data_IF_050644277261
#
_entry.id   IF_050644277261
#
_cell.length_a   1.000
_cell.length_b   1.000
_cell.length_c   1.000
_cell.angle_alpha   90.00
_cell.angle_beta   90.00
_cell.angle_gamma   90.00
#
_symmetry.space_group_name_H-M   'P 1'
#
loop_
_entity.id
_entity.type
_entity.pdbx_description
1 polymer ?
#
# COMPACT_ATOMS: atom_id res chain seq x y z
N UNK A 1 29.47 8.81 7.71
CA UNK A 1 29.87 10.25 7.98
C UNK A 1 31.21 10.08 8.12
N UNK A 2 32.09 10.68 7.16
CA UNK A 2 33.74 11.10 7.43
C UNK A 2 34.40 12.06 8.74
N UNK A 3 33.89 12.61 8.52
CA UNK A 3 34.22 13.24 10.05
C UNK A 3 33.63 12.50 11.06
N UNK A 4 33.72 11.37 11.52
CA UNK A 4 33.88 9.84 12.13
C UNK A 4 34.54 8.96 12.27
N UNK A 5 35.60 8.51 12.99
CA UNK A 5 36.43 6.87 12.62
C UNK A 5 35.83 5.91 13.10
N UNK A 6 34.49 5.77 12.80
CA UNK A 6 33.37 4.63 13.14
C UNK A 6 32.78 4.06 12.57
N UNK A 7 33.73 3.53 11.50
CA UNK A 7 33.14 2.72 10.82
C UNK A 7 33.20 1.09 11.22
N UNK A 8 32.06 0.82 10.03
CA UNK A 8 31.42 -0.64 10.92
C UNK A 8 30.92 -0.99 11.61
N UNK A 9 30.55 0.30 12.89
CA UNK A 9 29.56 0.53 13.61
C UNK A 9 27.87 0.64 13.49
N UNK A 10 27.11 -0.15 14.14
CA UNK A 10 25.73 0.17 14.55
C UNK A 10 25.00 1.13 15.01
N UNK A 11 23.76 1.50 14.59
CA UNK A 11 23.21 2.55 16.01
C UNK A 11 21.85 2.12 16.15
N UNK A 12 20.97 2.50 16.87
CA UNK A 12 19.83 1.87 17.19
C UNK A 12 18.67 2.59 17.02
N UNK A 13 19.15 4.21 17.06
CA UNK A 13 18.30 5.36 17.03
C UNK A 13 17.55 5.61 15.73
N UNK A 14 16.43 6.23 15.53
CA UNK A 14 15.26 6.31 13.88
C UNK A 14 16.01 7.26 13.30
N UNK A 15 16.56 6.41 12.56
CA UNK A 15 16.59 7.37 11.22
C UNK A 15 15.86 7.32 9.83
N UNK A 16 15.49 8.15 8.86
CA UNK A 16 14.79 8.39 8.23
C UNK A 16 15.68 8.85 6.42
N UNK A 17 15.26 8.28 5.21
CA UNK A 17 16.05 8.70 4.14
C UNK A 17 15.83 10.34 4.26
N UNK A 18 14.67 10.87 4.59
CA UNK A 18 14.70 12.40 4.43
C UNK A 18 16.09 12.84 5.42
N UNK A 19 16.72 12.31 6.28
CA UNK A 19 17.70 13.09 7.11
C UNK A 19 19.21 12.84 6.11
N UNK A 20 18.84 12.05 5.31
CA UNK A 20 20.24 12.10 4.50
C UNK A 20 20.86 13.50 3.89
N UNK A 21 19.62 14.00 3.32
CA UNK A 21 20.18 15.57 2.47
C UNK A 21 20.22 16.68 3.52
N UNK A 22 19.53 16.72 4.79
CA UNK A 22 19.58 17.30 5.88
C UNK A 22 21.16 17.33 6.31
N UNK A 23 21.77 15.96 6.20
CA UNK A 23 23.03 15.75 7.03
C UNK A 23 23.75 15.88 5.85
N UNK A 24 24.19 15.95 4.32
CA UNK A 24 24.70 16.48 3.77
C UNK A 24 24.95 17.96 3.46
N UNK A 25 24.15 18.90 3.74
CA UNK A 25 23.39 20.33 3.90
C UNK A 25 24.80 20.54 5.13
N UNK A 26 24.54 20.54 6.58
CA UNK A 26 25.12 20.70 7.41
C UNK A 26 26.72 19.96 7.67
N UNK A 27 26.84 18.94 6.44
CA UNK A 27 27.92 18.75 6.40
C UNK A 27 28.85 19.93 5.53
N UNK A 28 28.47 20.00 4.89
CA UNK A 28 28.52 21.39 4.08
C UNK A 28 28.56 22.78 4.64
N UNK A 29 28.25 22.86 5.64
CA UNK A 29 27.82 24.15 6.31
C UNK A 29 26.82 25.25 5.44
N UNK A 30 26.39 24.08 4.77
CA UNK A 30 25.08 25.13 4.47
C UNK A 30 23.59 24.91 4.96
N UNK A 31 22.53 26.33 5.41
CA UNK A 31 21.94 25.96 6.44
C UNK A 31 20.75 25.26 5.52
N UNK A 32 19.79 24.60 6.54
CA UNK A 32 18.60 23.82 6.06
C UNK A 32 17.33 24.68 5.61
N UNK A 33 17.07 24.49 4.47
CA UNK A 33 15.68 25.20 4.30
C UNK A 33 14.59 25.33 5.61
N UNK A 34 14.03 26.62 5.44
CA UNK A 34 12.69 26.09 6.59
C UNK A 34 12.12 25.17 6.78
N UNK A 35 11.33 24.67 5.53
CA UNK A 35 10.75 23.48 5.09
C UNK A 35 10.92 22.40 5.10
N UNK A 36 12.29 21.98 5.76
CA UNK A 36 13.21 20.91 5.25
C UNK A 36 12.43 20.05 6.27
N UNK A 37 11.71 19.23 6.35
CA UNK A 37 11.60 17.99 8.10
C UNK A 37 12.92 16.92 8.15
N UNK A 38 13.93 16.50 7.30
CA UNK A 38 14.50 16.14 7.68
C UNK A 38 15.80 16.31 8.63
N UNK A 39 16.32 15.47 9.60
CA UNK A 39 17.27 16.10 10.19
C UNK A 39 18.36 15.49 10.41
N UNK A 40 20.01 16.44 10.57
CA UNK A 40 21.29 15.31 10.37
C UNK A 40 21.50 14.34 11.25
N UNK A 41 22.09 13.38 11.17
CA UNK A 41 22.38 12.45 11.72
C UNK A 41 23.75 12.83 12.64
N UNK A 42 23.91 13.59 13.05
CA UNK A 42 25.33 14.03 13.27
C UNK A 42 25.11 13.28 14.67
N UNK A 43 24.39 13.78 15.08
CA UNK A 43 24.41 13.07 16.90
C UNK A 43 23.70 12.43 17.27
N UNK A 44 22.81 11.47 16.13
CA UNK A 44 22.85 9.79 16.44
C UNK A 44 24.43 9.49 16.09
N UNK A 45 25.02 9.35 15.13
CA UNK A 45 27.04 8.69 14.80
C UNK A 45 27.50 9.14 16.24
N UNK A 46 27.36 10.40 16.69
CA UNK A 46 28.45 11.16 17.75
C UNK A 46 28.39 10.39 18.76
N UNK A 47 27.25 10.83 19.11
CA UNK A 47 26.70 10.78 20.62
C UNK A 47 25.30 9.79 20.97
N UNK A 48 25.00 8.54 20.27
CA UNK A 48 23.75 7.71 20.32
C UNK A 48 22.33 8.61 20.87
N UNK A 49 22.38 9.87 20.06
CA UNK A 49 21.10 10.66 20.36
C UNK A 49 20.12 11.15 19.32
N UNK A 50 19.30 10.60 20.12
CA UNK A 50 18.01 10.49 18.97
C UNK A 50 17.52 11.23 18.57
N UNK A 51 16.94 11.47 16.97
CA UNK A 51 16.84 12.89 17.15
C UNK A 51 15.01 12.78 15.98
N UNK A 52 14.30 11.55 16.69
CA UNK A 52 12.63 11.44 16.03
C UNK A 52 12.26 9.94 16.82
N UNK A 53 11.21 9.95 17.70
CA UNK A 53 11.17 9.10 18.17
C UNK A 53 10.09 7.65 17.39
N UNK A 54 9.86 8.39 16.18
CA UNK A 54 9.33 7.28 14.98
C UNK A 54 9.79 7.57 13.98
N UNK A 55 9.52 6.41 12.85
CA UNK A 55 9.39 6.71 11.08
C UNK A 55 8.13 5.90 10.70
N UNK A 56 7.66 7.32 9.79
CA UNK A 56 6.86 6.84 8.69
C UNK A 56 7.34 6.66 7.26
N UNK A 57 7.05 5.54 7.13
CA UNK A 57 7.23 4.53 5.86
C UNK A 57 5.83 4.08 5.05
N UNK A 58 5.72 3.96 3.90
CA UNK A 58 4.51 3.20 3.13
C UNK A 58 5.01 3.50 1.69
N UNK A 59 3.72 2.95 0.96
CA UNK A 59 3.51 3.09 -0.45
C UNK A 59 2.57 3.86 -0.60
N UNK A 60 2.37 4.88 -1.82
CA UNK A 60 1.14 5.89 -2.30
C UNK A 60 -0.02 4.79 -2.55
N UNK A 61 -1.30 5.06 -2.05
CA UNK A 61 -1.85 3.72 -2.37
C UNK A 61 -1.72 2.68 -2.00
N UNK A 62 -1.17 2.41 -0.98
CA UNK A 62 -0.88 1.17 -0.27
C UNK A 62 -1.28 1.16 1.21
N UNK A 63 -0.43 0.25 2.07
CA UNK A 63 -0.16 0.86 3.12
C UNK A 63 0.83 1.80 3.61
N UNK A 64 0.34 2.37 4.66
CA UNK A 64 1.16 3.73 5.55
C UNK A 64 1.40 2.86 6.82
N UNK A 65 2.09 3.16 7.12
CA UNK A 65 2.81 2.37 8.06
C UNK A 65 3.66 3.23 9.41
N UNK A 66 3.65 2.87 10.54
CA UNK A 66 4.66 3.73 11.80
C UNK A 66 5.19 2.77 12.10
N UNK A 67 6.38 3.09 12.72
CA UNK A 67 7.16 2.36 13.70
C UNK A 67 7.71 3.16 14.68
N UNK A 68 7.80 3.20 16.10
CA UNK A 68 7.98 3.83 17.13
C UNK A 68 9.11 3.35 18.15
N UNK A 69 10.20 2.32 17.47
CA UNK A 69 11.30 2.01 18.08
C UNK A 69 10.79 0.61 18.68
N UNK A 70 10.16 0.21 18.64
CA UNK A 70 9.43 -1.12 19.16
C UNK A 70 8.21 -1.77 18.30
N UNK A 71 7.47 -1.17 18.46
CA UNK A 71 5.91 -1.98 17.03
C UNK A 71 6.40 -0.92 15.58
N UNK A 72 5.69 -1.65 15.01
CA UNK A 72 5.44 -2.22 13.55
C UNK A 72 3.80 -1.97 13.36
N UNK A 73 3.19 -0.84 12.89
CA UNK A 73 1.95 -0.70 12.55
C UNK A 73 1.68 -0.25 10.94
N UNK A 74 1.06 -1.60 10.34
CA UNK A 74 0.74 -0.84 9.12
C UNK A 74 -0.78 -1.01 8.81
N UNK A 75 -1.08 0.09 8.41
CA UNK A 75 -2.42 0.36 7.81
C UNK A 75 -2.72 0.57 6.54
N UNK A 76 -3.65 -0.46 6.41
CA UNK A 76 -4.10 -0.95 5.06
C UNK A 76 -5.20 -0.15 4.58
N UNK A 77 -5.31 0.07 3.35
CA UNK A 77 -6.93 0.79 2.58
C UNK A 77 -8.08 -0.15 3.42
N UNK A 78 -8.73 1.01 3.62
CA UNK A 78 -10.39 -0.09 4.09
C UNK A 78 -10.38 -1.04 2.88
N UNK A 79 -10.97 -0.90 1.75
CA UNK A 79 -11.16 -1.82 0.58
C UNK A 79 -10.44 -2.12 -0.35
N UNK A 80 -10.77 -2.84 -1.26
CA UNK A 80 -9.99 -2.71 -2.49
C UNK A 80 -10.49 -2.11 -3.66
N UNK A 81 -11.55 -0.96 -3.49
CA UNK A 81 -11.45 0.26 -4.01
C UNK A 81 -10.29 1.09 -3.84
N UNK A 82 -9.77 1.58 -2.58
CA UNK A 82 -8.64 2.15 -2.47
C UNK A 82 -8.52 3.43 -2.98
N UNK A 83 -10.12 3.94 -2.58
CA UNK A 83 -10.53 5.49 -3.30
C UNK A 83 -10.91 6.34 -1.46
N UNK A 84 -11.25 7.48 -1.43
CA UNK A 84 -10.50 8.36 -2.38
C UNK A 84 -8.93 8.43 -2.86
N UNK A 85 -8.23 8.44 -3.69
CA UNK A 85 -6.67 8.43 -3.72
C UNK A 85 -6.37 9.71 -5.27
N UNK A 86 -5.88 10.38 -4.66
CA UNK A 86 -5.45 11.35 -5.35
C UNK A 86 -3.68 11.56 -5.39
N UNK A 87 -3.18 12.41 -6.84
CA UNK A 87 -1.84 12.70 -6.91
C UNK A 87 -2.05 14.34 -6.82
N UNK A 88 -0.95 14.79 -5.74
CA UNK A 88 -0.58 16.35 -5.58
C UNK A 88 0.77 16.62 -6.23
N UNK A 89 0.45 17.67 -7.56
CA UNK A 89 2.00 17.84 -8.01
C UNK A 89 1.45 19.01 -9.00
N UNK A 90 2.82 19.79 -9.17
CA UNK A 90 2.96 21.17 -9.94
C UNK A 90 3.10 20.24 -11.76
N UNK A 91 3.80 19.40 -11.24
CA UNK A 91 4.66 18.52 -12.56
C UNK A 91 3.45 17.62 -13.05
N UNK A 92 2.97 17.64 -14.53
CA UNK A 92 1.99 16.52 -14.68
C UNK A 92 2.40 15.28 -15.08
N UNK A 93 3.21 14.62 -14.26
CA UNK A 93 3.87 13.18 -14.72
C UNK A 93 3.46 12.49 -13.86
N UNK A 94 4.00 10.92 -13.84
CA UNK A 94 4.07 9.67 -13.55
C UNK A 94 5.76 10.11 -12.91
N UNK A 95 5.78 8.66 -12.13
CA UNK A 95 7.24 8.45 -12.10
C UNK A 95 7.32 8.06 -13.37
N UNK A 96 7.70 7.63 -13.87
CA UNK A 96 7.62 7.05 -15.38
C UNK A 96 6.86 7.99 -16.95
N UNK A 97 6.04 8.26 -16.52
CA UNK A 97 5.23 8.64 -17.73
C UNK A 97 4.72 9.88 -17.72
N UNK A 98 4.09 10.59 -19.03
CA UNK A 98 3.12 11.72 -18.53
C UNK A 98 1.67 11.56 -17.93
N UNK A 99 1.01 12.17 -17.42
CA UNK A 99 0.03 11.77 -17.13
C UNK A 99 -1.23 11.66 -18.67
N UNK A 100 -2.24 10.51 -18.83
CA UNK A 100 -2.80 10.55 -19.77
C UNK A 100 -4.04 12.26 -20.27
N UNK A 101 -4.65 12.12 -21.26
CA UNK A 101 -5.68 13.81 -21.34
C UNK A 101 -6.62 13.01 -20.43
N UNK A 102 -6.97 11.68 -20.40
CA UNK A 102 -8.40 11.60 -18.87
C UNK A 102 -8.21 12.15 -17.85
N UNK A 103 -6.73 11.76 -17.39
CA UNK A 103 -6.55 11.26 -15.87
C UNK A 103 -6.29 13.84 -15.81
N UNK A 104 -5.80 14.26 -16.74
CA UNK A 104 -5.90 15.46 -16.73
C UNK A 104 -7.37 16.29 -16.69
N UNK A 105 -7.92 15.96 -17.57
CA UNK A 105 -9.35 16.56 -17.67
C UNK A 105 -10.13 16.24 -16.31
N UNK A 106 -9.61 15.93 -15.05
CA UNK A 106 -10.10 15.44 -13.98
C UNK A 106 -9.69 16.04 -12.68
N UNK A 107 -8.30 17.03 -13.57
CA UNK A 107 -7.27 17.58 -12.51
C UNK A 107 -8.16 18.77 -11.98
N UNK A 108 -8.34 19.17 -10.95
CA UNK A 108 -8.61 19.83 -10.27
C UNK A 108 -7.40 20.95 -9.09
N UNK A 109 -7.55 22.14 -9.29
CA UNK A 109 -6.22 23.14 -9.07
C UNK A 109 -6.64 23.41 -7.63
N UNK A 110 -6.00 23.36 -6.26
CA UNK A 110 -5.69 23.13 -5.40
C UNK A 110 -5.12 24.43 -4.83
N UNK A 111 -5.16 25.51 -4.05
CA UNK A 111 -5.19 26.22 -3.00
C UNK A 111 -3.92 26.06 -2.39
N UNK A 112 -2.78 27.13 -2.81
CA UNK A 112 -1.84 26.77 -2.33
C UNK A 112 -1.63 26.44 -0.73
N UNK A 113 -2.36 27.43 0.49
CA UNK A 113 -2.49 27.28 1.64
C UNK A 113 -2.81 25.99 1.75
N UNK A 114 -3.53 24.82 1.38
CA UNK A 114 -4.12 23.55 1.62
C UNK A 114 -2.51 22.66 2.32
N UNK A 115 -1.18 22.99 1.76
CA UNK A 115 0.05 22.39 2.11
C UNK A 115 0.77 23.41 2.43
N UNK A 116 1.61 23.38 3.71
CA UNK A 116 2.09 24.61 3.74
C UNK A 116 3.49 24.33 3.63
N UNK A 117 4.25 23.40 3.17
CA UNK A 117 5.35 23.17 1.80
C UNK A 117 5.01 23.67 0.58
N UNK A 118 4.20 23.74 0.05
CA UNK A 118 3.84 24.83 -1.10
C UNK A 118 3.74 26.12 -1.26
N UNK A 119 3.84 26.93 -0.40
CA UNK A 119 4.83 28.43 -0.15
C UNK A 119 3.67 29.14 -0.46
N UNK A 120 2.17 28.93 -0.55
CA UNK A 120 1.25 29.53 -1.77
C UNK A 120 1.02 29.41 -2.84
N UNK A 121 1.86 28.47 -3.45
CA UNK A 121 1.53 27.40 -4.80
C UNK A 121 0.20 27.15 -4.78
N UNK A 122 -0.23 26.63 -6.03
CA UNK A 122 -1.13 26.10 -6.40
C UNK A 122 -0.99 25.03 -6.55
N UNK A 123 -1.28 23.78 -6.48
CA UNK A 123 -0.81 22.58 -7.09
C UNK A 123 -2.37 21.64 -7.76
N UNK A 124 -2.09 20.59 -8.30
CA UNK A 124 -3.11 20.04 -9.43
C UNK A 124 -3.51 18.69 -7.94
N UNK A 125 -5.09 18.46 -7.90
CA UNK A 125 -5.01 17.36 -7.39
C UNK A 125 -5.57 16.60 -8.28
N UNK A 126 -4.86 15.34 -8.82
CA UNK A 126 -5.30 14.27 -9.90
C UNK A 126 -5.66 13.18 -9.56
N UNK A 127 -6.94 12.93 -10.02
CA UNK A 127 -7.48 11.27 -9.38
C UNK A 127 -5.97 10.15 -10.01
N UNK A 128 -5.73 9.39 -8.79
CA UNK A 128 -4.59 8.35 -8.90
C UNK A 128 -5.35 7.22 -9.78
N UNK A 129 -4.88 7.70 -10.95
CA UNK A 129 -5.16 6.59 -12.19
C UNK A 129 -4.05 5.20 -12.58
N UNK A 130 -4.21 4.46 -13.34
CA UNK A 130 -3.44 3.40 -13.43
C UNK A 130 -2.10 3.92 -14.48
N UNK A 131 -1.68 4.93 -14.80
CA UNK A 131 -0.78 5.98 -15.71
C UNK A 131 -1.01 5.38 -17.22
N UNK A 132 -2.02 5.04 -17.40
CA UNK A 132 -2.75 4.17 -18.47
C UNK A 132 -4.32 4.43 -19.49
N UNK A 133 -4.95 5.94 -19.07
CA UNK A 133 -6.29 6.29 -19.07
C UNK A 133 -7.39 5.23 -18.55
N UNK A 134 -8.18 4.81 -19.21
CA UNK A 134 -9.34 4.46 -19.22
C UNK A 134 -8.95 2.46 -19.00
N UNK A 135 -8.05 2.22 -19.67
CA UNK A 135 -7.77 0.84 -20.28
C UNK A 135 -7.54 0.21 -18.43
N UNK A 136 -7.82 -1.03 -18.19
CA UNK A 136 -7.96 -1.91 -17.23
C UNK A 136 -6.49 -2.88 -17.32
N UNK A 137 -6.18 -3.32 -16.26
CA UNK A 137 -4.67 -4.31 -16.23
C UNK A 137 -5.03 -5.05 -16.74
N UNK A 138 -6.12 -6.11 -17.02
CA UNK A 138 -6.49 -7.15 -18.18
C UNK A 138 -6.21 -6.73 -19.46
N UNK A 139 -6.62 -5.04 -20.21
CA UNK A 139 -6.62 -4.79 -21.53
C UNK A 139 -5.17 -4.42 -21.62
N UNK A 140 -4.27 -3.95 -20.73
CA UNK A 140 -2.77 -3.92 -21.15
C UNK A 140 -2.12 -4.84 -20.98
N UNK A 141 -2.50 -5.88 -20.67
CA UNK A 141 -1.55 -7.24 -20.52
C UNK A 141 -2.15 -8.20 -21.85
N UNK A 142 -3.60 -8.10 -22.10
CA UNK A 142 -4.06 -9.27 -22.91
C UNK A 142 -4.24 -8.54 -24.38
N UNK A 143 -4.01 -7.09 -24.40
CA UNK A 143 -4.28 -6.47 -25.83
C UNK A 143 -2.41 -5.36 -26.07
N UNK A 144 -1.77 -4.83 -24.54
CA UNK A 144 -1.11 -4.39 -25.13
C UNK A 144 0.56 -5.08 -25.70
N UNK A 145 0.49 -6.64 -26.20
CA UNK A 145 1.74 -7.08 -26.81
C UNK A 145 3.08 -6.34 -26.27
N UNK A 146 3.73 -6.30 -26.00
CA UNK A 146 5.19 -5.61 -25.79
C UNK A 146 5.10 -3.58 -26.01
N UNK A 147 3.96 -3.47 -25.83
CA UNK A 147 3.28 -2.07 -26.14
C UNK A 147 4.35 -1.24 -24.51
N UNK A 148 4.49 -0.11 -25.20
CA UNK A 148 5.53 1.32 -24.31
C UNK A 148 4.51 1.42 -23.02
N UNK A 149 2.49 1.23 -23.36
CA UNK A 149 2.29 1.07 -22.03
C UNK A 149 2.47 0.13 -21.00
N UNK A 150 2.65 -1.07 -21.55
CA UNK A 150 2.45 -2.32 -20.80
C UNK A 150 3.56 -2.01 -19.56
N UNK A 151 4.65 -1.63 -20.11
CA UNK A 151 6.17 -0.74 -19.02
C UNK A 151 5.69 -0.15 -17.91
N UNK A 152 4.28 0.80 -18.26
CA UNK A 152 4.12 1.73 -16.93
C UNK A 152 3.27 1.24 -15.67
N UNK A 153 2.66 0.00 -15.90
CA UNK A 153 1.95 -1.00 -15.04
C UNK A 153 2.23 -0.56 -13.47
N UNK A 154 1.93 0.26 -12.92
CA UNK A 154 1.74 0.74 -11.32
C UNK A 154 2.03 -0.81 -10.92
N UNK A 155 2.69 -1.53 -10.03
CA UNK A 155 2.44 -2.68 -9.09
C UNK A 155 1.75 -2.89 -7.90
N UNK A 156 1.34 -1.58 -7.38
CA UNK A 156 -0.03 -1.48 -6.70
C UNK A 156 -1.47 -2.02 -7.54
N UNK A 157 -1.23 -2.47 -8.79
CA UNK A 157 -2.00 -2.73 -10.05
C UNK A 157 -2.23 -4.48 -9.46
N UNK A 158 -1.22 -5.00 -9.50
CA UNK A 158 -1.45 -6.41 -9.31
C UNK A 158 -1.96 -6.81 -7.74
N UNK A 159 -1.35 -6.42 -6.59
CA UNK A 159 -1.71 -7.24 -5.21
C UNK A 159 -2.39 -5.39 -4.59
N UNK A 160 -3.96 -5.62 -3.91
CA UNK A 160 -4.06 -4.24 -3.46
C UNK A 160 -3.73 -4.62 -1.76
N UNK A 161 -2.98 -3.94 -0.80
CA UNK A 161 -2.70 -3.58 0.12
C UNK A 161 -3.90 -4.27 1.06
N UNK A 162 -5.54 -3.46 0.80
CA UNK A 162 -6.28 -4.02 1.46
C UNK A 162 -6.61 -5.91 1.55
N UNK A 163 -5.83 -6.25 0.77
CA UNK A 163 -5.98 -8.20 0.69
C UNK A 163 -5.11 -8.83 1.67
N UNK A 164 -3.97 -7.89 2.64
CA UNK A 164 -3.11 -8.37 3.69
C UNK A 164 -4.05 -7.64 4.80
N UNK A 165 -5.05 -6.68 5.12
CA UNK A 165 -5.05 -6.05 6.01
C UNK A 165 -4.25 -5.25 6.47
N UNK A 166 -4.58 -5.13 8.09
CA UNK A 166 -3.56 -4.23 8.88
C UNK A 166 -2.66 -5.04 9.52
N UNK A 167 -1.78 -4.41 10.04
CA UNK A 167 -0.64 -5.60 10.34
C UNK A 167 -0.03 -4.94 11.89
N UNK A 168 0.09 -5.70 12.39
CA UNK A 168 0.77 -5.04 14.13
C UNK A 168 1.87 -6.23 14.37
N UNK A 169 3.10 -5.52 14.39
CA UNK A 169 4.11 -6.59 15.00
C UNK A 169 5.03 -6.01 16.38
N UNK A 170 5.48 -6.50 17.16
CA UNK A 170 6.39 -6.38 18.00
C UNK A 170 7.67 -6.63 17.62
N UNK A 171 8.74 -5.64 17.19
CA UNK A 171 10.10 -5.87 16.67
C UNK A 171 11.39 -6.47 18.01
N UNK A 172 10.85 -6.76 19.17
CA UNK A 172 11.54 -6.55 19.81
C UNK A 172 11.80 -8.64 19.86
N UNK A 173 10.30 -8.97 20.45
CA UNK A 173 9.83 -10.33 19.98
C UNK A 173 9.77 -11.13 18.93
N UNK A 174 9.35 -10.54 17.74
CA UNK A 174 9.63 -10.85 16.57
C UNK A 174 9.94 -9.76 15.25
N UNK A 175 11.37 -9.76 15.43
CA UNK A 175 12.21 -9.17 14.63
C UNK A 175 12.30 -9.49 13.18
N UNK A 176 11.58 -10.67 12.49
CA UNK A 176 11.37 -10.65 11.38
C UNK A 176 10.30 -11.01 11.04
N UNK A 177 9.10 -10.26 11.82
CA UNK A 177 7.59 -9.88 11.50
C UNK A 177 6.96 -11.38 10.86
N UNK A 178 6.88 -12.78 11.95
CA UNK A 178 6.71 -13.86 11.56
C UNK A 178 5.11 -13.94 12.17
N UNK A 179 4.88 -13.37 13.35
CA UNK A 179 3.38 -13.36 14.07
C UNK A 179 3.28 -12.19 14.03
N UNK A 180 2.15 -11.76 13.60
CA UNK A 180 0.85 -10.89 14.27
C UNK A 180 0.37 -10.50 15.30
N UNK A 181 0.61 -9.45 15.91
CA UNK A 181 0.28 -9.09 17.42
C UNK A 181 -1.03 -8.90 17.07
N UNK A 182 -1.81 -9.14 18.05
CA UNK A 182 -3.53 -8.80 18.31
C UNK A 182 -3.52 -8.41 19.72
N UNK A 183 -3.40 -7.12 19.91
CA UNK A 183 -3.94 -6.13 21.41
C UNK A 183 -4.28 -4.54 20.68
N UNK A 184 -5.48 -4.71 21.21
CA UNK A 184 -6.19 -3.48 20.87
C UNK A 184 -6.07 -2.20 21.90
N UNK A 185 -5.12 -2.37 22.82
CA UNK A 185 -4.11 -1.13 23.62
C UNK A 185 -3.51 -0.59 21.99
N UNK A 186 -2.32 -1.54 22.29
CA UNK A 186 -1.10 -1.08 20.98
C UNK A 186 -1.61 -0.81 20.03
N UNK A 187 -2.39 -1.34 19.03
CA UNK A 187 -2.78 -0.95 17.66
C UNK A 187 -3.85 0.47 18.03
N UNK A 188 -4.47 0.62 19.30
CA UNK A 188 -4.74 2.26 19.28
C UNK A 188 -3.61 2.65 19.74
N UNK A 189 -2.62 2.70 20.37
CA UNK A 189 -1.56 3.27 20.58
C UNK A 189 -1.02 3.75 19.11
N UNK A 190 -0.44 2.83 18.43
CA UNK A 190 -0.31 3.08 17.27
C UNK A 190 -0.83 3.60 15.70
N UNK A 191 -1.85 3.67 15.94
CA UNK A 191 -3.06 4.13 15.19
C UNK A 191 -3.11 5.18 15.52
N UNK A 192 -3.02 5.67 16.89
CA UNK A 192 -3.04 7.11 17.11
C UNK A 192 -1.63 8.03 16.80
N UNK A 193 -0.69 7.26 16.83
CA UNK A 193 1.09 7.93 16.40
C UNK A 193 0.59 7.45 15.05
N UNK A 194 0.38 6.94 14.22
CA UNK A 194 0.26 6.92 12.50
C UNK A 194 -0.86 8.20 12.49
N UNK A 195 -1.80 8.33 12.66
CA UNK A 195 -2.77 9.58 12.49
C UNK A 195 -1.78 10.92 12.80
N UNK A 196 -1.41 11.70 14.01
CA UNK A 196 -0.71 12.58 14.38
C UNK A 196 0.20 12.79 13.30
N UNK A 197 1.10 11.39 13.18
CA UNK A 197 2.48 11.57 12.18
C UNK A 197 1.75 12.24 10.93
N UNK A 198 0.38 11.62 10.56
CA UNK A 198 0.07 12.37 9.01
C UNK A 198 -0.26 13.60 8.92
N UNK A 199 -1.20 13.55 9.96
CA UNK A 199 -1.20 15.51 10.50
C UNK A 199 -1.08 16.27 10.08
N UNK A 200 1.03 16.07 11.16
CA UNK A 200 1.86 16.41 10.70
C UNK A 200 2.75 16.55 9.36
N UNK A 201 2.65 16.23 8.89
CA UNK A 201 2.98 15.74 7.27
C UNK A 201 1.46 16.71 6.35
N UNK A 202 0.92 17.20 6.83
CA UNK A 202 -0.08 17.95 6.20
C UNK A 202 -1.26 16.82 5.21
N UNK A 203 -1.40 16.05 5.77
CA UNK A 203 -1.49 14.63 5.16
C UNK A 203 -3.35 15.06 4.62
N UNK A 204 -4.01 14.78 4.09
CA UNK A 204 -5.27 15.55 3.44
C UNK A 204 -6.40 14.46 3.92
N UNK A 205 -7.09 14.91 4.10
CA UNK A 205 -8.47 14.32 4.80
C UNK A 205 -9.12 12.75 4.31
N UNK A 206 -9.10 12.85 3.10
CA UNK A 206 -9.45 11.93 1.97
C UNK A 206 -8.51 10.57 2.02
N UNK A 207 -6.94 10.57 2.56
CA UNK A 207 -6.51 10.13 2.99
C UNK A 207 -6.89 8.90 4.10
N UNK A 208 -7.52 9.85 5.59
CA UNK A 208 -7.95 9.36 6.48
C UNK A 208 -9.17 8.55 6.16
N UNK A 209 -10.25 8.69 5.79
CA UNK A 209 -11.34 8.11 4.69
C UNK A 209 -10.50 6.70 4.15
N UNK A 210 -9.55 6.94 3.22
CA UNK A 210 -9.30 5.79 2.11
C UNK A 210 -8.92 5.19 3.16
N UNK A 211 -8.23 5.47 4.36
CA UNK A 211 -7.87 4.40 5.39
C UNK A 211 -8.92 3.79 6.79
N UNK A 212 -10.12 4.41 6.47
CA UNK A 212 -11.24 4.06 7.56
C UNK A 212 -11.21 4.83 8.78
N UNK A 213 -10.15 5.39 8.94
CA UNK A 213 -9.67 6.03 10.85
C UNK A 213 -10.48 7.52 10.53
N UNK A 214 -10.78 7.92 11.67
CA UNK A 214 -10.48 9.47 11.55
C UNK A 214 -9.34 10.15 11.53
N UNK A 215 -9.76 11.66 11.06
CA UNK A 215 -8.67 12.32 10.93
C UNK A 215 -8.74 13.58 11.79
N UNK A 216 -9.87 13.68 12.19
CA UNK A 216 -10.44 15.11 13.50
C UNK A 216 -10.93 14.23 14.75
N UNK A 217 -11.01 13.54 15.25
CA UNK A 217 -11.01 13.40 16.44
C UNK A 217 -9.73 11.94 17.15
N UNK A 218 -9.98 11.44 18.00
CA UNK A 218 -8.71 10.21 18.64
C UNK A 218 -9.32 9.53 18.04
N UNK A 219 -8.55 7.98 18.20
CA UNK A 219 -9.03 6.91 17.74
C UNK A 219 -9.06 5.74 19.05
N UNK A 220 -10.15 5.45 19.01
CA UNK A 220 -10.62 4.66 20.53
C UNK A 220 -10.68 3.26 20.13
N UNK A 221 -10.19 2.50 21.11
CA UNK A 221 -10.26 1.04 20.93
C UNK A 221 -12.05 0.71 19.93
N UNK A 222 -13.17 1.03 20.24
CA UNK A 222 -14.58 0.60 19.58
C UNK A 222 -14.04 0.84 17.80
N UNK A 223 -13.76 2.09 17.51
CA UNK A 223 -12.50 2.37 16.51
C UNK A 223 -11.92 1.00 15.41
N UNK A 224 -10.87 0.45 16.01
CA UNK A 224 -10.35 -0.48 16.17
C UNK A 224 -10.88 -1.90 16.00
N UNK A 225 -12.16 -2.07 17.15
CA UNK A 225 -13.07 -3.21 16.92
C UNK A 225 -13.56 -3.44 15.71
N UNK A 226 -14.24 -2.08 15.49
CA UNK A 226 -14.75 -1.73 14.43
C UNK A 226 -14.36 -2.50 12.97
N UNK A 227 -12.92 -1.81 12.58
CA UNK A 227 -12.42 -1.93 11.64
C UNK A 227 -12.34 -3.41 11.79
N UNK A 228 -11.16 -3.85 12.34
CA UNK A 228 -11.13 -5.76 12.76
C UNK A 228 -12.81 -6.40 11.94
N UNK A 229 -13.93 -5.57 12.39
CA UNK A 229 -15.06 -6.35 12.31
C UNK A 229 -15.48 -6.60 10.07
N UNK A 230 -15.20 -4.81 9.98
CA UNK A 230 -15.13 -4.65 8.90
C UNK A 230 -14.02 -5.24 8.01
N UNK A 231 -13.38 -5.43 8.31
CA UNK A 231 -11.53 -6.48 7.48
C UNK A 231 -11.98 -8.01 7.38
N UNK A 232 -12.82 -8.52 8.42
CA UNK A 232 -13.19 -10.09 8.03
C UNK A 232 -15.10 -10.28 7.09
N UNK A 233 -15.45 -9.31 7.58
CA UNK A 233 -16.05 -9.13 6.58
C UNK A 233 -15.96 -9.09 5.04
N UNK A 234 -14.79 -8.58 5.09
CA UNK A 234 -14.36 -8.25 3.85
C UNK A 234 -13.69 -9.28 2.83
N UNK A 235 -12.78 -10.08 4.25
CA UNK A 235 -11.97 -11.22 3.46
C UNK A 235 -12.39 -12.32 3.01
N UNK A 236 -13.94 -12.46 3.30
CA UNK A 236 -14.86 -13.69 2.33
C UNK A 236 -15.29 -13.44 0.65
N UNK A 237 -15.15 -13.85 -0.12
CA UNK A 237 -15.61 -13.83 -1.39
C UNK A 237 -17.24 -14.60 -1.34
N UNK A 238 -18.00 -13.56 -1.90
CA UNK A 238 -19.45 -13.80 -2.22
C UNK A 238 -19.68 -15.14 -3.19
N UNK A 239 -18.52 -15.45 -3.50
CA UNK A 239 -18.48 -16.99 -4.56
C UNK A 239 -18.68 -17.82 -3.30
N UNK A 240 -19.54 -19.18 -3.80
CA UNK A 240 -19.09 -20.51 -2.86
C UNK A 240 -19.29 -20.37 -1.15
N UNK A 241 -20.19 -19.81 -0.60
CA UNK A 241 -20.65 -19.16 0.52
C UNK A 241 -20.56 -19.90 1.41
N UNK A 242 -20.80 -21.00 1.45
CA UNK A 242 -20.86 -22.41 1.87
C UNK A 242 -19.21 -23.10 2.64
N UNK A 243 -18.47 -22.76 1.39
CA UNK A 243 -17.45 -23.33 1.19
C UNK A 243 -15.94 -22.37 2.40
N UNK A 244 -15.64 -23.01 2.72
CA UNK A 244 -14.52 -22.71 3.46
C UNK A 244 -12.89 -22.33 2.64
N UNK A 245 -12.72 -21.05 2.56
CA UNK A 245 -11.47 -20.37 2.41
C UNK A 245 -10.24 -20.43 2.97
N UNK A 246 -9.24 -20.78 2.25
CA UNK A 246 -7.80 -20.48 2.88
C UNK A 246 -7.87 -18.72 2.73
N UNK A 247 -6.59 -17.84 3.46
CA UNK A 247 -6.63 -16.64 2.83
C UNK A 247 -5.96 -16.68 2.01
N UNK A 248 -4.54 -17.43 1.35
CA UNK A 248 -4.09 -17.74 -0.06
C UNK A 248 -5.13 -17.83 -0.94
N UNK A 249 -6.09 -18.61 -0.90
CA UNK A 249 -7.15 -19.05 -2.06
C UNK A 249 -7.87 -18.11 -2.39
N UNK A 250 -8.34 -16.86 -0.89
CA UNK A 250 -8.94 -15.72 -1.59
C UNK A 250 -7.72 -14.66 -2.32
N UNK A 251 -6.53 -14.61 -1.65
CA UNK A 251 -5.90 -13.62 -2.12
C UNK A 251 -5.73 -14.18 -3.79
N UNK A 252 -5.55 -15.84 -4.28
CA UNK A 252 -5.45 -15.63 -5.29
C UNK A 252 -6.78 -16.07 -6.07
N UNK A 253 -7.73 -16.28 -6.05
CA UNK A 253 -9.12 -15.50 -6.15
C UNK A 253 -9.11 -14.44 -6.79
N UNK A 254 -8.98 -13.48 -6.03
CA UNK A 254 -8.75 -11.58 -6.25
C UNK A 254 -8.40 -11.60 -7.24
N UNK A 255 -6.59 -11.68 -7.24
CA UNK A 255 -5.70 -11.72 -8.15
C UNK A 255 -6.10 -12.39 -9.65
N UNK A 256 -6.86 -13.32 -9.82
CA UNK A 256 -7.06 -13.82 -10.93
C UNK A 256 -8.70 -12.92 -11.31
N UNK A 257 -9.34 -12.37 -10.71
CA UNK A 257 -10.42 -11.40 -11.15
C UNK A 257 -9.42 -10.00 -12.00
N UNK A 258 -8.92 -10.10 -11.46
CA UNK A 258 -7.49 -8.77 -12.12
C UNK A 258 -7.02 -8.81 -13.62
N UNK A 259 -6.81 -9.88 -13.60
CA UNK A 259 -6.28 -10.85 -15.47
C UNK A 259 -7.83 -11.24 -16.30
N UNK A 260 -8.81 -11.04 -15.42
CA UNK A 260 -10.14 -11.05 -16.69
C UNK A 260 -10.92 -9.68 -16.81
N UNK A 261 -11.01 -9.52 -18.48
CA UNK A 261 -11.67 -8.19 -18.44
C UNK A 261 -13.51 -7.79 -17.45
N UNK A 262 -13.68 -6.85 -17.81
CA UNK A 262 -14.41 -5.89 -16.79
C UNK A 262 -16.00 -6.87 -17.66
N UNK A 263 -15.88 -6.71 -18.93
CA UNK A 263 -17.02 -7.57 -19.36
C UNK A 263 -17.13 -9.30 -19.62
N UNK A 264 -16.29 -10.18 -19.00
CA UNK A 264 -15.62 -11.11 -18.98
C UNK A 264 -15.90 -11.73 -17.47
N UNK A 265 -16.15 -10.78 -16.34
CA UNK A 265 -15.98 -11.38 -15.20
C UNK A 265 -16.99 -12.21 -14.41
N UNK A 266 -18.20 -11.61 -14.91
CA UNK A 266 -19.42 -12.57 -14.85
C UNK A 266 -19.76 -14.05 -15.69
N UNK A 267 -18.81 -14.02 -16.84
CA UNK A 267 -18.91 -15.39 -17.11
C UNK A 267 -17.56 -16.11 -16.41
N UNK A 268 -16.32 -15.90 -16.05
CA UNK A 268 -15.44 -16.33 -15.62
C UNK A 268 -15.79 -17.12 -14.06
N UNK A 269 -16.72 -15.79 -13.44
CA UNK A 269 -17.20 -16.22 -12.16
C UNK A 269 -18.08 -17.17 -12.22
N UNK A 270 -18.92 -17.60 -13.20
CA UNK A 270 -19.36 -18.44 -13.12
C UNK A 270 -18.99 -19.56 -13.82
N UNK A 271 -18.03 -20.02 -14.70
CA UNK A 271 -17.13 -21.30 -14.64
C UNK A 271 -15.99 -21.20 -13.26
N UNK A 272 -15.75 -20.41 -12.46
CA UNK A 272 -15.49 -20.88 -11.16
C UNK A 272 -16.77 -21.14 -10.33
N UNK A 273 -17.54 -20.91 -10.17
CA UNK A 273 -18.66 -21.41 -9.33
C UNK A 273 -18.41 -23.08 -9.75
N UNK A 274 -18.86 -23.33 -11.22
CA UNK A 274 -19.26 -24.81 -11.56
C UNK A 274 -17.87 -25.59 -11.48
N UNK A 275 -16.73 -25.32 -11.44
CA UNK A 275 -15.51 -25.87 -11.42
C UNK A 275 -14.31 -25.96 -9.78
N UNK A 276 -14.93 -24.79 -9.26
CA UNK A 276 -13.89 -24.95 -7.86
C UNK A 276 -14.58 -26.53 -6.98
N UNK A 277 -15.70 -26.45 -6.80
CA UNK A 277 -16.20 -27.84 -6.30
C UNK A 277 -15.68 -28.83 -6.42
N UNK A 278 -15.53 -28.97 -8.16
CA UNK A 278 -14.66 -30.39 -8.22
C UNK A 278 -13.25 -30.58 -8.47
N UNK A 279 -12.88 -29.79 -7.85
CA UNK A 279 -11.30 -29.97 -7.55
C UNK A 279 -10.27 -29.39 -5.95
N UNK A 280 -12.13 -29.38 -5.28
CA UNK A 280 -11.35 -29.14 -3.72
C UNK A 280 -10.17 -30.47 -3.29
N UNK A 281 -9.75 -29.79 -2.33
CA UNK A 281 -8.29 -30.54 -1.65
C UNK A 281 -8.94 -30.78 -0.56
N UNK A 282 -9.29 -31.97 0.38
CA UNK A 282 -9.35 -31.31 2.05
C UNK A 282 -11.08 -30.66 1.99
N UNK A 283 -11.69 -30.30 1.10
CA UNK A 283 -13.06 -29.44 1.24
C UNK A 283 -12.89 -28.24 1.56
N UNK A 284 -11.50 -27.66 1.46
CA UNK A 284 -11.16 -26.36 1.73
C UNK A 284 -10.77 -25.44 -0.10
N UNK A 285 -10.84 -24.07 -0.33
CA UNK A 285 -10.69 -23.50 -1.45
C UNK A 285 -8.96 -23.03 -0.91
N UNK A 286 -8.08 -24.05 -1.65
CA UNK A 286 -6.89 -22.95 -1.16
C UNK A 286 -6.03 -22.46 -2.76
N UNK A 287 -5.26 -22.53 -2.75
CA UNK A 287 -4.08 -21.44 -3.90
C UNK A 287 -4.33 -22.74 -5.08
N UNK A 288 -4.02 -23.86 -4.88
CA UNK A 288 -4.11 -24.63 -5.50
C UNK A 288 -5.10 -24.88 -6.49
N UNK A 289 -6.30 -24.94 -5.88
CA UNK A 289 -7.71 -25.39 -6.34
C UNK A 289 -8.21 -24.26 -7.25
N UNK A 290 -7.30 -22.95 -6.76
CA UNK A 290 -7.77 -21.89 -7.74
C UNK A 290 -6.70 -21.85 -9.08
N UNK A 291 -5.65 -22.10 -8.76
CA UNK A 291 -4.31 -22.12 -10.16
C UNK A 291 -4.88 -23.43 -10.98
N UNK A 292 -5.32 -24.49 -10.48
CA UNK A 292 -6.25 -25.50 -11.42
C UNK A 292 -7.17 -25.27 -11.92
N UNK A 293 -7.64 -24.14 -11.93
CA UNK A 293 -9.13 -23.94 -12.82
C UNK A 293 -8.78 -22.60 -13.87
N UNK A 294 -7.52 -21.68 -13.50
CA UNK A 294 -6.86 -20.80 -14.23
C UNK A 294 -6.65 -21.03 -15.80
N UNK A 295 -6.44 -21.95 -16.65
CA UNK A 295 -6.70 -22.78 -18.09
C UNK A 295 -7.79 -22.84 -18.32
N UNK A 296 -9.65 -22.72 -17.52
CA UNK A 296 -10.49 -23.07 -18.05
C UNK A 296 -10.72 -21.32 -18.17
N UNK A 297 -10.44 -20.10 -17.39
CA UNK A 297 -10.89 -18.77 -17.14
C UNK A 297 -10.41 -17.80 -18.35
N UNK A 298 -9.29 -18.53 -18.73
CA UNK A 298 -8.56 -17.20 -19.94
C UNK A 298 -8.01 -17.96 -20.65
N UNK A 299 -7.63 -17.83 -21.67
CA UNK A 299 -7.01 -17.89 -23.37
C UNK A 299 -5.65 -18.64 -22.99
N UNK A 300 -5.12 -19.99 -23.78
CA UNK A 300 -4.18 -20.68 -23.31
C UNK A 300 -3.07 -20.03 -23.75
N UNK A 301 -2.96 -19.16 -24.48
CA UNK A 301 -1.30 -18.20 -24.44
C UNK A 301 -0.90 -17.66 -23.08
N UNK A 302 -1.85 -16.63 -22.03
CA UNK A 302 -2.10 -16.35 -21.21
C UNK A 302 -1.42 -17.16 -19.97
N UNK A 303 -1.91 -18.56 -19.91
CA UNK A 303 -2.37 -19.34 -18.62
C UNK A 303 -0.84 -19.35 -18.22
N UNK A 304 -0.04 -19.74 -18.79
CA UNK A 304 1.24 -20.09 -17.91
C UNK A 304 1.59 -18.23 -17.11
N UNK A 305 1.57 -17.50 -17.43
CA UNK A 305 1.55 -15.95 -16.74
C UNK A 305 0.79 -15.59 -15.80
N UNK A 306 -0.51 -15.73 -16.01
CA UNK A 306 -1.17 -15.63 -15.19
C UNK A 306 -1.19 -16.56 -13.51
N UNK A 307 -0.48 -17.67 -13.93
CA UNK A 307 -0.77 -18.90 -13.14
C UNK A 307 0.84 -18.33 -12.35
N UNK A 308 1.91 -18.15 -12.70
CA UNK A 308 2.81 -16.90 -11.78
C UNK A 308 2.51 -16.43 -11.16
N UNK A 309 1.61 -15.36 -11.34
CA UNK A 309 1.31 -13.86 -11.08
C UNK A 309 0.06 -14.20 -9.57
N UNK A 310 -0.85 -14.82 -10.36
CA UNK A 310 -1.76 -15.40 -9.44
C UNK A 310 -1.15 -16.48 -8.66
N UNK A 311 -0.32 -17.09 -8.67
CA UNK A 311 0.47 -18.14 -7.81
C UNK A 311 1.22 -17.07 -7.13
N UNK A 312 2.29 -16.22 -6.95
CA UNK A 312 2.36 -15.15 -5.91
C UNK A 312 2.05 -14.50 -5.24
N UNK A 313 0.26 -14.07 -5.61
CA UNK A 313 -0.34 -13.40 -4.65
C UNK A 313 -0.93 -14.66 -3.33
N UNK A 314 -1.03 -16.14 -4.16
CA UNK A 314 -1.40 -16.60 -2.77
C UNK A 314 -0.54 -16.97 -2.08
N UNK A 315 0.49 -17.04 -1.48
CA UNK A 315 1.72 -17.23 -1.00
C UNK A 315 1.13 -16.06 -0.04
N UNK A 316 0.64 -16.75 1.49
CA UNK A 316 0.76 -16.70 2.60
C UNK A 316 1.97 -17.21 3.42
N UNK A 317 2.76 -16.14 3.89
CA UNK A 317 3.42 -16.04 5.33
C UNK A 317 3.03 -17.07 6.38
#
# INVERSE_FOLDING_TARGET
DPRFKCGGETRAEIVQTIDLPATLLEYFGISLPEDMQGKPIRTVIEENRSIRDYALFGIHGAHVNVFDGRYVYMKAPESEANVPLYEYTTMPMHMRNLFSVDELRNAKAIDGSRFAFTKGCPVWQIPKGNGNGSKDFSDLLINGKDSEEAKHIDNNSLVNAANFGNKLFDMKEDPKQENELFDIDVEVYMANLLQKVMLENDCPMEQFERLGIPGDRKIEAADIEELHVREKEYEVPLILPDYQWTKGGINTYRALLKFIPAGQKEQVISVLKDNIPKHLREGIINPDTILDIIPLTVDRQYVDMVQYFVGLSGRTA
#
